data_IF_087522843599
#
_entry.id   IF_087522843599
#
_cell.length_a   1.000
_cell.length_b   1.000
_cell.length_c   1.000
_cell.angle_alpha   90.00
_cell.angle_beta   90.00
_cell.angle_gamma   90.00
#
_symmetry.space_group_name_H-M   'P 1'
#
loop_
_entity.id
_entity.type
_entity.pdbx_description
1 polymer ?
#
# COMPACT_ATOMS: atom_id res chain seq x y z
N UNK A 1 -6.89 0.14 -23.81
CA UNK A 1 -5.52 -0.37 -22.97
C UNK A 1 -5.20 -1.32 -22.20
N UNK A 2 -4.43 -1.88 -22.58
CA UNK A 2 -4.62 -3.00 -21.13
C UNK A 2 -4.18 -2.57 -19.86
N UNK A 3 -4.99 -3.11 -18.75
CA UNK A 3 -4.41 -2.80 -17.46
C UNK A 3 -3.41 -3.56 -17.24
N UNK A 4 -2.54 -2.40 -16.27
CA UNK A 4 -1.33 -3.07 -15.75
C UNK A 4 -1.56 -4.28 -15.17
N UNK A 5 -0.77 -5.10 -15.40
CA UNK A 5 -0.52 -6.79 -14.25
C UNK A 5 -0.09 -6.32 -12.99
N UNK A 6 -1.47 -6.12 -12.45
CA UNK A 6 -1.10 -5.88 -10.43
C UNK A 6 -1.60 -7.04 -10.09
N UNK A 7 -0.31 -7.88 -10.74
CA UNK A 7 -0.30 -9.68 -10.42
C UNK A 7 1.28 -9.30 -8.99
N UNK A 8 1.62 -8.62 -9.38
CA UNK A 8 2.73 -8.46 -8.84
C UNK A 8 3.61 -6.75 -8.61
N UNK A 9 2.65 -6.19 -7.82
CA UNK A 9 2.97 -4.94 -7.88
C UNK A 9 4.02 -3.99 -6.99
N UNK A 10 4.21 -4.88 -6.23
CA UNK A 10 5.84 -4.49 -5.45
C UNK A 10 6.90 -4.22 -6.27
N UNK A 11 7.31 -5.56 -6.98
CA UNK A 11 8.21 -5.98 -7.78
C UNK A 11 7.91 -4.46 -8.86
N UNK A 12 7.03 -4.47 -9.51
CA UNK A 12 6.48 -2.95 -10.92
C UNK A 12 6.85 -2.11 -10.37
N UNK A 13 6.58 -1.57 -8.67
CA UNK A 13 7.01 -0.42 -8.31
C UNK A 13 8.35 -0.33 -8.29
N UNK A 14 8.79 -1.39 -8.12
CA UNK A 14 10.76 -1.10 -6.99
C UNK A 14 11.11 -1.08 -8.14
N UNK A 15 10.68 -1.53 -9.75
CA UNK A 15 11.42 -1.47 -10.98
C UNK A 15 11.04 -0.39 -11.70
N UNK A 16 10.17 0.58 -11.67
CA UNK A 16 10.00 1.19 -12.08
C UNK A 16 9.75 3.03 -11.40
N UNK A 17 8.31 3.10 -10.63
CA UNK A 17 8.12 4.38 -10.35
C UNK A 17 8.96 4.78 -8.44
N UNK A 18 9.24 3.56 -7.44
CA UNK A 18 9.59 3.28 -6.69
C UNK A 18 10.84 2.98 -6.61
N UNK A 19 11.38 2.97 -8.08
CA UNK A 19 12.87 2.25 -8.22
C UNK A 19 14.06 3.22 -7.34
N UNK A 20 13.94 4.64 -7.10
CA UNK A 20 14.61 5.43 -5.99
C UNK A 20 14.82 4.66 -4.48
N UNK A 21 13.75 4.26 -3.88
CA UNK A 21 13.42 3.58 -3.11
C UNK A 21 14.17 2.18 -3.10
N UNK A 22 14.41 1.67 -4.06
CA UNK A 22 14.55 0.29 -4.02
C UNK A 22 16.42 -0.36 -3.33
N UNK A 23 16.01 -1.17 -2.56
CA UNK A 23 17.02 -2.05 -1.99
C UNK A 23 17.19 -3.89 -2.74
N UNK A 24 18.35 -3.69 -3.82
CA UNK A 24 18.09 -5.50 -4.35
C UNK A 24 18.95 -5.45 -5.68
N UNK A 25 18.44 -6.50 -6.68
CA UNK A 25 18.96 -6.62 -8.25
C UNK A 25 18.00 -6.75 -8.84
N UNK A 26 18.43 -7.25 -10.02
CA UNK A 26 17.54 -7.78 -11.35
C UNK A 26 16.72 -8.81 -10.72
N UNK A 27 17.23 -9.49 -10.18
CA UNK A 27 16.40 -10.91 -9.58
C UNK A 27 15.25 -10.35 -8.42
N UNK A 28 15.92 -9.55 -7.51
CA UNK A 28 14.57 -9.59 -6.31
C UNK A 28 15.27 -7.90 -5.66
N UNK A 29 14.02 -7.52 -4.76
CA UNK A 29 14.31 -6.43 -4.65
C UNK A 29 13.41 -5.92 -3.44
N UNK A 30 13.59 -4.80 -2.25
CA UNK A 30 12.65 -4.65 -1.45
C UNK A 30 12.52 -2.87 -0.87
N UNK A 31 11.83 -2.81 -0.29
CA UNK A 31 12.07 -1.18 0.30
C UNK A 31 12.57 -1.38 1.42
N UNK A 32 13.26 -0.35 2.23
CA UNK A 32 13.97 0.00 2.96
C UNK A 32 13.18 -0.45 4.12
N UNK A 33 13.27 -0.86 5.49
CA UNK A 33 13.01 -1.35 6.56
C UNK A 33 12.25 -0.25 7.17
N UNK A 34 13.00 0.71 7.01
CA UNK A 34 11.96 2.23 7.62
C UNK A 34 11.14 2.83 6.86
N UNK A 35 10.90 2.16 6.25
CA UNK A 35 9.87 2.86 4.52
C UNK A 35 8.44 2.12 4.77
N UNK A 36 8.77 0.51 4.40
CA UNK A 36 7.33 -0.19 4.33
C UNK A 36 8.07 -1.69 4.40
N UNK A 37 7.47 -3.08 4.99
CA UNK A 37 7.91 -4.36 5.38
C UNK A 37 7.71 -4.94 3.72
N UNK A 38 7.79 -4.42 2.59
CA UNK A 38 7.16 -4.95 1.43
C UNK A 38 8.45 -5.37 0.36
N UNK A 39 8.55 -6.19 -0.46
CA UNK A 39 9.44 -6.76 -1.85
C UNK A 39 8.81 -7.15 -2.90
N UNK A 40 9.35 -7.44 -3.94
CA UNK A 40 8.95 -7.94 -5.13
C UNK A 40 10.33 -8.66 -5.66
N UNK A 41 9.69 -9.94 -6.24
CA UNK A 41 10.73 -10.99 -7.15
C UNK A 41 10.18 -10.48 -8.64
N UNK A 42 11.18 -10.99 -9.54
CA UNK A 42 10.97 -11.01 -10.86
C UNK A 42 9.88 -12.18 -11.42
N UNK A 43 10.04 -13.67 -10.65
CA UNK A 43 9.03 -14.31 -10.76
C UNK A 43 9.31 -15.24 -9.25
N UNK A 44 8.09 -15.35 -8.91
CA UNK A 44 7.95 -15.98 -7.35
C UNK A 44 7.96 -17.48 -7.29
N UNK A 45 7.75 -18.07 -8.59
CA UNK A 45 8.14 -19.29 -9.14
C UNK A 45 9.36 -19.96 -9.43
N UNK A 46 10.61 -19.08 -9.49
CA UNK A 46 11.74 -19.25 -9.88
C UNK A 46 12.71 -19.37 -8.38
N UNK A 47 13.09 -20.59 -8.31
CA UNK A 47 14.09 -20.50 -6.77
C UNK A 47 15.38 -19.60 -6.59
N UNK A 48 15.50 -19.12 -8.41
CA UNK A 48 16.62 -17.97 -8.12
C UNK A 48 16.60 -16.90 -7.54
N UNK A 49 15.39 -16.44 -7.96
CA UNK A 49 14.87 -14.97 -7.74
C UNK A 49 14.34 -15.39 -6.24
N UNK A 50 13.81 -16.20 -5.63
CA UNK A 50 13.37 -16.53 -4.24
C UNK A 50 14.60 -16.58 -3.50
N UNK A 51 16.05 -17.59 -3.79
CA UNK A 51 16.86 -17.37 -2.93
C UNK A 51 17.60 -15.88 -3.38
N UNK A 52 17.64 -15.31 -4.09
CA UNK A 52 18.25 -13.49 -4.18
C UNK A 52 17.42 -12.96 -2.82
N UNK A 53 15.52 -13.36 -2.90
CA UNK A 53 15.09 -12.11 -2.45
C UNK A 53 15.60 -12.58 -0.70
N UNK A 54 15.70 -13.72 -0.14
CA UNK A 54 16.47 -14.49 0.95
C UNK A 54 17.46 -13.65 1.39
N UNK A 55 18.36 -13.55 0.34
CA UNK A 55 19.58 -12.64 0.67
C UNK A 55 19.31 -11.13 1.16
N UNK A 56 18.35 -10.51 0.92
CA UNK A 56 17.95 -9.30 1.12
C UNK A 56 17.42 -8.65 2.55
N UNK A 57 17.23 -10.41 3.52
CA UNK A 57 16.40 -10.26 4.72
C UNK A 57 17.73 -10.29 5.40
N UNK A 58 17.45 -9.23 6.60
CA UNK A 58 18.11 -9.55 7.98
C UNK A 58 17.08 -10.49 9.35
N UNK A 59 18.28 -11.28 10.06
CA UNK A 59 17.32 -11.55 10.88
C UNK A 59 16.45 -10.88 12.01
N UNK A 60 15.09 -11.63 11.95
CA UNK A 60 14.47 -10.76 12.80
C UNK A 60 13.45 -10.11 11.79
N UNK A 61 13.88 -9.67 10.60
CA UNK A 61 12.82 -8.84 9.53
C UNK A 61 11.79 -10.09 9.39
N UNK A 62 10.59 -9.19 8.97
CA UNK A 62 9.32 -9.77 7.76
C UNK A 62 8.90 -9.19 6.98
N UNK A 63 9.08 -9.24 5.46
CA UNK A 63 9.12 -8.92 4.45
C UNK A 63 7.84 -9.72 3.38
N UNK A 64 6.69 -9.20 3.46
CA UNK A 64 5.35 -9.59 2.74
C UNK A 64 6.38 -9.06 0.82
N UNK A 65 5.96 -10.54 0.33
CA UNK A 65 5.69 -10.44 -1.16
C UNK A 65 4.01 -10.65 -1.29
N UNK A 66 4.07 -10.28 -2.97
CA UNK A 66 2.57 -11.13 -3.06
C UNK A 66 3.22 -12.27 -4.66
N UNK A 67 1.89 -12.84 -4.28
CA UNK A 67 1.63 -14.31 -5.36
C UNK A 67 1.94 -15.72 -5.09
N UNK A 68 1.81 -16.54 -5.80
CA UNK A 68 1.19 -17.72 -5.57
C UNK A 68 2.19 -19.22 -6.01
N UNK A 69 2.04 -19.84 -5.45
CA UNK A 69 3.41 -20.75 -5.50
C UNK A 69 5.03 -20.77 -5.48
N UNK A 70 5.03 -20.03 -4.75
CA UNK A 70 5.91 -19.01 -4.12
C UNK A 70 7.50 -21.15 -3.91
N UNK A 71 8.36 -20.87 -5.01
CA UNK A 71 9.64 -21.45 -5.40
C UNK A 71 10.26 -21.67 -3.71
N UNK A 72 9.87 -22.73 -3.08
CA UNK A 72 10.90 -22.82 -1.34
C UNK A 72 12.31 -23.05 -1.95
N UNK A 73 13.08 -22.26 -0.86
CA UNK A 73 14.66 -22.11 -0.83
C UNK A 73 14.87 -22.25 0.52
N UNK A 74 16.09 -22.95 1.20
CA UNK A 74 16.21 -23.25 2.06
C UNK A 74 16.58 -22.07 2.90
N UNK A 75 16.97 -21.90 4.11
CA UNK A 75 16.83 -20.91 5.15
C UNK A 75 15.50 -19.89 4.89
N UNK A 76 14.37 -19.87 4.02
CA UNK A 76 13.48 -18.88 3.70
C UNK A 76 11.77 -19.48 4.44
N UNK A 77 10.89 -18.90 5.04
CA UNK A 77 10.38 -19.52 5.28
C UNK A 77 9.22 -18.47 5.63
N UNK A 78 7.74 -18.99 5.18
CA UNK A 78 6.69 -17.77 5.38
C UNK A 78 5.98 -18.50 6.96
N UNK A 79 6.12 -17.22 6.89
CA UNK A 79 5.37 -16.85 8.71
C UNK A 79 4.00 -16.65 8.76
N UNK A 80 3.47 -16.34 7.72
CA UNK A 80 2.09 -15.76 7.69
C UNK A 80 1.42 -15.40 6.05
N UNK A 81 0.32 -15.91 5.80
CA UNK A 81 -0.33 -15.32 5.06
C UNK A 81 -1.78 -14.72 5.22
N UNK A 82 -1.91 -13.29 4.35
CA UNK A 82 -2.79 -12.38 4.77
C UNK A 82 -3.36 -12.49 3.27
N UNK A 83 -4.73 -12.91 3.16
CA UNK A 83 -5.80 -13.19 2.17
C UNK A 83 -5.90 -11.50 2.12
N UNK A 84 -5.86 -10.85 0.57
CA UNK A 84 -6.85 -10.18 0.21
C UNK A 84 -7.47 -9.87 -0.95
N UNK A 85 -8.08 -8.56 -1.15
CA UNK A 85 -8.50 -8.11 -2.72
C UNK A 85 -7.92 -7.48 -3.17
N UNK A 86 -8.10 -7.12 -4.12
CA UNK A 86 -7.32 -6.13 -5.46
C UNK A 86 -8.52 -5.19 -6.03
N UNK A 87 -8.65 -3.97 -5.55
CA UNK A 87 -9.84 -2.93 -6.61
C UNK A 87 -9.37 -2.27 -7.40
N UNK A 88 -9.69 -1.75 -8.33
CA UNK A 88 -9.57 -0.70 -9.66
C UNK A 88 -10.42 -0.08 -9.48
N UNK A 89 -10.47 1.39 -9.44
CA UNK A 89 -11.26 2.30 -9.90
C UNK A 89 -11.86 2.46 -11.06
N UNK A 90 -13.31 2.00 -11.21
CA UNK A 90 -13.65 1.69 -12.62
C UNK A 90 -15.05 2.57 -12.90
N UNK A 91 -15.66 4.05 -11.83
CA UNK A 91 -16.01 4.58 -11.54
C UNK A 91 -16.21 5.56 -12.71
N UNK A 92 -17.35 7.15 -12.75
CA UNK A 92 -16.97 7.97 -13.47
C UNK A 92 -16.52 8.92 -12.70
N UNK A 93 -15.55 9.51 -13.60
CA UNK A 93 -14.68 10.56 -12.92
C UNK A 93 -14.33 11.74 -12.66
N UNK A 94 -16.30 12.15 -12.13
CA UNK A 94 -16.66 13.43 -11.46
C UNK A 94 -16.83 13.47 -9.93
N UNK A 95 -15.39 13.20 -9.31
CA UNK A 95 -14.77 13.31 -8.03
C UNK A 95 -14.62 14.52 -7.51
N UNK A 96 -15.46 15.74 -7.48
CA UNK A 96 -14.73 16.99 -7.42
C UNK A 96 -14.18 16.58 -5.96
N UNK A 97 -12.93 17.23 -6.01
CA UNK A 97 -12.37 17.62 -4.74
C UNK A 97 -12.73 18.12 -3.44
N UNK A 98 -13.54 18.28 -2.18
CA UNK A 98 -13.73 18.09 -1.11
C UNK A 98 -12.61 18.40 0.04
N UNK A 99 -13.47 19.79 0.33
CA UNK A 99 -13.12 20.14 1.62
C UNK A 99 -11.69 20.82 1.66
N UNK A 100 -12.16 21.82 2.26
CA UNK A 100 -10.28 22.72 2.78
C UNK A 100 -10.09 22.70 3.86
N UNK A 101 -10.25 21.78 4.51
CA UNK A 101 -9.99 21.10 5.80
C UNK A 101 -9.03 19.77 5.63
N UNK A 102 -9.03 19.40 4.16
CA UNK A 102 -7.90 18.39 4.13
C UNK A 102 -6.64 19.15 3.93
N UNK A 103 -5.41 18.70 5.24
CA UNK A 103 -4.05 19.26 4.39
C UNK A 103 -3.24 18.08 4.55
N UNK A 104 -1.86 18.45 3.58
CA UNK A 104 -0.89 17.96 3.31
C UNK A 104 -0.01 17.16 4.47
N UNK A 105 0.26 15.99 4.53
CA UNK A 105 1.23 15.40 5.32
C UNK A 105 2.34 15.09 4.71
N UNK A 106 3.67 15.67 6.04
CA UNK A 106 4.90 15.08 5.03
C UNK A 106 5.79 14.52 5.95
N UNK A 107 7.25 14.64 6.16
CA UNK A 107 8.73 14.65 7.31
C UNK A 107 7.70 14.85 8.69
N UNK A 108 7.36 16.11 8.42
CA UNK A 108 7.29 16.78 9.89
C UNK A 108 5.77 15.89 10.76
N UNK A 109 4.97 15.43 10.01
CA UNK A 109 3.80 14.66 10.79
C UNK A 109 4.14 13.32 10.77
N UNK A 110 5.18 12.85 10.36
CA UNK A 110 5.69 11.10 10.13
C UNK A 110 5.04 10.68 11.52
N UNK A 111 5.59 11.45 12.73
CA UNK A 111 5.20 10.63 14.05
C UNK A 111 4.07 10.68 14.19
N UNK A 112 3.10 11.48 13.35
CA UNK A 112 1.60 11.70 13.93
C UNK A 112 0.83 10.52 13.60
N UNK A 113 1.54 9.89 11.65
CA UNK A 113 0.94 9.16 11.07
C UNK A 113 0.79 7.98 11.31
N UNK A 114 2.41 7.83 12.01
CA UNK A 114 2.65 6.57 12.70
C UNK A 114 1.47 6.15 13.99
N UNK A 115 1.76 7.42 14.55
CA UNK A 115 0.74 7.10 15.95
C UNK A 115 -0.33 6.65 15.37
N UNK A 116 -0.98 7.87 14.50
CA UNK A 116 -2.82 7.55 13.83
C UNK A 116 -2.44 5.81 13.48
N UNK A 117 -1.77 5.33 12.49
CA UNK A 117 -1.93 4.37 12.27
C UNK A 117 -1.47 3.05 12.59
N UNK A 118 -0.72 2.77 14.07
CA UNK A 118 -0.36 1.96 15.01
C UNK A 118 -1.87 1.43 15.39
N UNK A 119 -2.73 2.63 15.16
CA UNK A 119 -4.21 2.05 16.30
C UNK A 119 -4.58 1.16 15.48
N UNK A 120 -4.87 1.42 14.30
CA UNK A 120 -5.80 0.70 13.21
C UNK A 120 -4.77 -0.74 12.55
N UNK A 121 -3.52 -0.39 12.29
CA UNK A 121 -2.76 -1.30 11.51
C UNK A 121 -0.92 -1.44 12.07
N UNK A 122 -1.01 -1.99 13.13
CA UNK A 122 0.78 -1.62 13.79
C UNK A 122 1.55 -1.95 13.14
N UNK A 123 2.29 -1.28 13.05
CA UNK A 123 4.07 -1.68 12.27
C UNK A 123 3.85 -1.56 10.52
N UNK A 124 2.68 -1.98 9.84
CA UNK A 124 2.69 -1.24 8.51
C UNK A 124 3.22 0.04 7.99
N UNK A 125 2.71 0.69 8.66
CA UNK A 125 3.30 2.15 8.27
C UNK A 125 4.11 2.67 9.46
N UNK A 126 5.14 3.02 8.93
CA UNK A 126 6.85 3.46 9.30
C UNK A 126 7.18 4.79 9.46
N UNK A 127 8.29 5.08 9.94
CA UNK A 127 9.01 6.43 10.25
C UNK A 127 9.21 7.31 8.79
N UNK A 128 9.25 6.33 7.44
CA UNK A 128 9.60 7.18 6.61
C UNK A 128 8.89 6.32 5.19
N UNK A 129 7.59 6.21 5.77
CA UNK A 129 6.40 5.58 4.71
C UNK A 129 6.05 6.88 3.84
N UNK A 130 6.04 7.99 4.62
CA UNK A 130 5.99 9.27 3.75
C UNK A 130 6.87 9.41 2.43
N UNK A 131 7.74 8.80 2.01
CA UNK A 131 8.70 9.04 0.91
C UNK A 131 8.19 8.22 0.12
N UNK A 132 6.97 7.39 0.06
CA UNK A 132 6.23 6.58 -0.77
C UNK A 132 5.19 7.46 -2.03
N UNK A 133 4.87 8.80 -0.93
CA UNK A 133 4.60 9.55 -2.26
C UNK A 133 3.77 10.77 -0.80
N UNK A 134 2.16 11.08 -2.09
CA UNK A 134 1.90 12.31 -1.05
C UNK A 134 0.64 11.38 0.16
N UNK A 135 0.32 12.27 1.83
CA UNK A 135 -0.58 11.95 2.62
C UNK A 135 -1.50 12.71 2.65
N UNK A 136 -2.76 12.84 3.17
CA UNK A 136 -3.78 13.35 3.62
C UNK A 136 -4.38 13.35 4.53
N UNK A 137 -4.54 14.25 5.63
CA UNK A 137 -5.23 14.26 6.81
C UNK A 137 -6.56 15.19 7.13
N UNK A 138 -7.24 15.39 7.82
CA UNK A 138 -7.68 15.74 9.11
C UNK A 138 -7.72 15.94 10.11
N UNK A 139 -7.93 16.89 10.62
CA UNK A 139 -7.44 17.49 12.24
C UNK A 139 -9.16 17.85 12.82
N UNK A 140 -9.11 17.55 14.33
CA UNK A 140 -9.75 17.95 15.10
C UNK A 140 -9.20 18.83 16.48
N UNK A 141 -9.07 19.72 16.70
CA UNK A 141 -8.72 20.38 17.86
C UNK A 141 -6.99 20.35 17.70
N UNK A 142 -6.64 19.95 16.46
CA UNK A 142 -5.18 20.11 16.09
C UNK A 142 -4.64 18.92 16.39
N UNK A 143 -5.23 17.75 16.44
CA UNK A 143 -5.18 16.47 16.57
C UNK A 143 -5.55 15.68 15.33
N UNK A 144 -4.17 14.63 14.44
CA UNK A 144 -4.92 14.04 13.42
C UNK A 144 -5.96 12.63 13.16
N UNK A 145 -6.58 12.74 13.06
CA UNK A 145 -7.96 12.26 13.44
C UNK A 145 -8.02 11.03 12.32
N UNK A 146 -7.76 10.86 11.19
CA UNK A 146 -8.34 10.47 9.70
C UNK A 146 -7.15 10.70 8.83
N UNK A 147 -6.94 9.71 8.15
CA UNK A 147 -5.62 10.09 6.98
C UNK A 147 -5.69 8.95 5.60
N UNK A 148 -5.21 9.01 4.37
CA UNK A 148 -4.51 8.67 3.59
C UNK A 148 -3.40 9.03 2.89
N UNK A 149 -3.10 8.11 2.09
CA UNK A 149 -2.14 8.48 0.94
C UNK A 149 -2.09 7.46 0.19
N UNK A 150 -0.78 7.04 -0.28
CA UNK A 150 -0.01 6.58 -1.03
C UNK A 150 0.84 5.32 -0.76
N UNK A 151 0.98 4.01 -1.43
CA UNK A 151 1.66 2.64 -1.08
C UNK A 151 2.91 2.27 -2.15
N UNK A 152 2.41 2.07 -3.59
CA UNK A 152 2.42 1.16 -4.38
C UNK A 152 2.46 2.14 -5.29
N UNK A 153 3.53 2.98 -6.07
CA UNK A 153 3.36 3.84 -7.50
C UNK A 153 3.49 2.43 -8.78
N UNK A 154 3.01 2.47 -9.58
CA UNK A 154 3.69 1.50 -10.96
C UNK A 154 2.83 3.44 -12.17
N UNK A 155 3.48 2.79 -13.53
CA UNK A 155 3.27 3.52 -14.42
C UNK A 155 2.36 4.02 -14.72
N UNK A 156 1.48 5.27 -14.50
CA UNK A 156 0.28 5.18 -15.12
C UNK A 156 -0.82 4.82 -13.83
N UNK A 157 -0.76 4.43 -12.65
CA UNK A 157 -1.32 4.13 -11.83
C UNK A 157 -0.72 4.56 -9.81
N UNK A 158 -1.45 4.75 -9.30
CA UNK A 158 -1.18 5.19 -7.99
C UNK A 158 -2.19 3.92 -6.54
N UNK A 159 -1.19 3.53 -5.95
CA UNK A 159 -2.30 2.72 -5.18
C UNK A 159 -2.88 3.85 -3.88
N UNK A 160 -3.95 3.68 -3.67
CA UNK A 160 -4.70 4.62 -2.22
C UNK A 160 -4.39 3.24 -1.60
N UNK A 161 -3.80 3.53 -0.40
CA UNK A 161 -3.53 2.84 0.96
C UNK A 161 -3.70 4.12 2.14
N UNK A 162 -3.04 3.64 3.63
CA UNK A 162 -3.29 4.01 4.81
C UNK A 162 -4.42 4.65 4.81
N UNK A 163 -5.48 4.37 4.83
CA UNK A 163 -6.78 4.81 4.87
C UNK A 163 -6.95 4.35 6.33
N UNK A 164 -7.21 5.38 7.17
CA UNK A 164 -7.23 4.90 8.67
C UNK A 164 -8.42 5.84 9.23
N UNK A 165 -9.10 5.96 10.34
CA UNK A 165 -9.59 7.05 11.07
C UNK A 165 -9.73 6.58 12.63
N UNK A 166 -9.46 7.72 13.57
CA UNK A 166 -8.98 7.28 14.66
C UNK A 166 -10.30 6.42 15.48
N UNK A 167 -10.84 5.73 16.57
CA UNK A 167 -11.54 4.84 16.95
C UNK A 167 -12.67 5.97 17.31
N UNK A 168 -12.37 7.01 17.85
CA UNK A 168 -13.41 7.67 18.67
C UNK A 168 -14.33 8.83 17.24
N UNK A 169 -13.47 8.88 16.28
CA UNK A 169 -13.86 9.59 14.97
C UNK A 169 -14.37 9.10 13.81
N UNK A 170 -14.87 7.62 13.88
CA UNK A 170 -15.50 6.89 12.59
C UNK A 170 -16.79 7.12 12.68
N UNK A 171 -17.32 7.08 11.41
CA UNK A 171 -18.97 7.26 11.14
C UNK A 171 -19.20 8.59 10.83
N UNK A 172 -18.23 9.48 10.44
CA UNK A 172 -18.54 10.97 10.12
C UNK A 172 -17.86 10.85 8.99
N UNK A 173 -18.18 9.93 7.61
CA UNK A 173 -17.65 10.09 6.36
C UNK A 173 -16.38 10.76 6.24
N UNK A 174 -15.20 10.64 7.39
CA UNK A 174 -13.58 10.87 6.86
C UNK A 174 -13.13 10.34 5.76
N UNK A 175 -13.12 8.70 5.97
CA UNK A 175 -12.53 7.86 5.08
C UNK A 175 -12.66 8.39 3.48
N UNK A 176 -14.27 8.05 3.52
CA UNK A 176 -14.38 8.30 2.29
C UNK A 176 -13.98 9.90 1.67
N UNK A 177 -14.02 11.06 2.16
CA UNK A 177 -13.64 12.23 2.20
C UNK A 177 -12.19 12.04 1.32
N UNK A 178 -11.21 11.32 2.47
CA UNK A 178 -10.01 11.50 1.83
C UNK A 178 -9.76 10.69 0.69
N UNK A 179 -10.60 9.38 0.50
CA UNK A 179 -9.90 8.46 -0.38
C UNK A 179 -10.57 9.49 -2.05
N UNK A 180 -11.76 10.13 -2.00
CA UNK A 180 -11.94 11.30 -2.80
C UNK A 180 -11.02 12.16 -3.29
N UNK A 181 -10.31 12.73 -2.12
CA UNK A 181 -9.43 13.43 -2.25
C UNK A 181 -8.05 13.32 -2.74
N UNK A 182 -7.46 11.65 -2.20
CA UNK A 182 -6.56 11.20 -2.72
C UNK A 182 -6.49 10.34 -4.55
N UNK A 183 -7.85 10.62 -4.65
CA UNK A 183 -8.12 10.07 -6.25
C UNK A 183 -8.40 11.39 -7.24
N UNK A 184 -8.61 12.34 -6.53
CA UNK A 184 -8.30 13.86 -7.45
C UNK A 184 -7.19 14.15 -7.68
N UNK A 185 -6.18 14.25 -6.77
CA UNK A 185 -4.71 14.23 -6.59
C UNK A 185 -3.91 13.36 -7.66
N UNK A 186 -4.11 11.92 -7.42
CA UNK A 186 -3.73 10.97 -8.44
C UNK A 186 -4.17 11.59 -9.83
N UNK A 187 -5.48 11.93 -10.18
CA UNK A 187 -5.75 12.18 -11.62
C UNK A 187 -5.17 13.42 -12.26
N UNK A 188 -4.95 14.40 -10.92
CA UNK A 188 -4.20 15.45 -11.25
C UNK A 188 -2.92 15.48 -11.81
N UNK A 189 -2.06 14.60 -11.57
CA UNK A 189 -0.98 13.69 -11.73
C UNK A 189 -0.87 13.13 -13.47
N UNK A 190 -2.28 13.06 -13.63
CA UNK A 190 -2.09 11.79 -14.93
C UNK A 190 -2.48 10.37 -14.40
N UNK A 191 -3.25 9.95 -13.19
CA UNK A 191 -2.17 8.82 -12.81
C UNK A 191 -4.11 8.23 -12.21
N UNK A 192 -4.29 6.61 -12.68
CA UNK A 192 -5.38 6.40 -12.10
C UNK A 192 -4.84 5.02 -10.64
N UNK A 193 -6.30 4.97 -10.54
CA UNK A 193 -6.52 4.47 -8.92
C UNK A 193 -6.97 2.93 -8.77
N UNK A 194 -6.29 2.45 -8.00
CA UNK A 194 -6.42 1.23 -7.26
C UNK A 194 -6.00 0.76 -6.09
N UNK A 195 -6.27 -0.02 -5.60
CA UNK A 195 -6.09 -0.40 -3.74
C UNK A 195 -6.33 -2.03 -3.52
N UNK A 196 -5.48 -2.02 -2.27
CA UNK A 196 -6.00 -3.34 -1.93
C UNK A 196 -6.30 -3.13 -0.56
N UNK A 197 -7.07 -4.18 -0.05
CA UNK A 197 -7.80 -4.23 1.24
C UNK A 197 -7.13 -5.79 1.79
N UNK A 198 -7.36 -6.07 3.28
CA UNK A 198 -7.91 -7.13 3.85
C UNK A 198 -8.98 -7.84 3.44
N UNK A 199 -9.06 -9.32 2.78
CA UNK A 199 -10.26 -9.43 2.11
C UNK A 199 -11.37 -9.24 3.23
N UNK A 200 -11.09 -9.84 4.90
CA UNK A 200 -11.77 -9.78 5.66
C UNK A 200 -12.68 -8.34 6.50
N UNK A 201 -11.66 -7.37 5.96
CA UNK A 201 -12.24 -5.91 5.93
C UNK A 201 -13.53 -5.85 4.82
N UNK A 202 -14.33 -6.42 5.00
CA UNK A 202 -16.46 -5.79 4.70
C UNK A 202 -16.14 -4.63 4.79
N UNK A 203 -16.38 -3.70 5.46
CA UNK A 203 -16.37 -2.60 6.12
C UNK A 203 -15.88 -1.44 4.89
N UNK A 204 -14.22 -1.75 4.63
CA UNK A 204 -13.54 -0.94 3.81
C UNK A 204 -14.17 -1.22 2.44
N UNK A 205 -14.02 -2.57 2.24
CA UNK A 205 -14.47 -2.60 0.74
C UNK A 205 -16.02 -2.85 0.51
N UNK A 206 -16.57 -2.41 1.24
CA UNK A 206 -18.28 -1.84 0.81
C UNK A 206 -17.85 -0.10 1.00
N UNK A 207 -16.97 0.43 1.05
CA UNK A 207 -17.15 1.95 0.83
C UNK A 207 -16.37 2.24 -0.60
N UNK A 208 -15.35 1.59 -0.84
CA UNK A 208 -14.94 1.68 -2.10
C UNK A 208 -15.43 1.34 -3.03
N UNK A 209 -16.68 -0.09 -2.99
CA UNK A 209 -17.48 -0.05 -4.13
C UNK A 209 -18.44 1.02 -4.26
N UNK A 210 -18.82 1.42 -2.90
CA UNK A 210 -19.84 2.73 -3.03
C UNK A 210 -18.96 3.84 -4.18
N UNK A 211 -17.58 3.93 -3.66
CA UNK A 211 -17.07 5.01 -4.48
C UNK A 211 -16.59 4.61 -5.82
N UNK A 212 -16.84 3.46 -6.17
CA UNK A 212 -16.63 3.15 -8.19
C UNK A 212 -15.60 2.52 -7.60
N UNK A 213 -14.74 1.47 -6.87
CA UNK A 213 -13.79 0.47 -7.28
C UNK A 213 -14.97 -0.91 -7.32
N UNK A 214 -14.47 -1.60 -8.19
CA UNK A 214 -14.39 -2.61 -8.75
C UNK A 214 -13.51 -3.56 -8.47
N UNK A 215 -13.70 -4.99 -8.05
CA UNK A 215 -12.82 -6.00 -7.68
C UNK A 215 -12.37 -6.31 -8.83
N UNK A 216 -11.08 -6.54 -8.99
CA UNK A 216 -9.73 -6.95 -9.90
C UNK A 216 -9.74 -8.72 -9.75
N UNK A 217 -9.17 -8.62 -8.87
CA UNK A 217 -8.96 -10.36 -8.30
C UNK A 217 -8.70 -10.03 -6.85
N UNK A 218 -8.52 -11.97 -6.18
CA UNK A 218 -7.79 -11.87 -4.82
C UNK A 218 -6.44 -12.21 -4.93
N UNK A 219 -5.94 -11.42 -4.00
CA UNK A 219 -4.00 -11.73 -3.57
C UNK A 219 -3.57 -11.92 -2.15
N UNK A 220 -2.73 -12.64 -2.49
CA UNK A 220 -2.21 -13.63 -1.02
C UNK A 220 -0.89 -12.28 -0.66
N UNK A 221 -0.71 -11.69 0.59
CA UNK A 221 0.50 -11.11 0.97
C UNK A 221 1.03 -12.30 2.11
N UNK A 222 2.08 -12.64 1.35
CA UNK A 222 2.78 -13.42 2.20
C UNK A 222 3.97 -13.01 3.31
N UNK A 223 3.94 -13.28 3.93
CA UNK A 223 5.09 -12.71 5.64
C UNK A 223 6.22 -13.22 4.76
N UNK A 224 7.44 -13.27 4.57
CA UNK A 224 8.85 -13.80 4.57
C UNK A 224 9.30 -13.80 5.86
N UNK A 225 10.64 -14.36 5.98
CA UNK A 225 11.28 -14.14 7.01
C UNK A 225 12.37 -15.63 7.21
N UNK A 226 13.15 -15.05 7.39
CA UNK A 226 14.81 -15.97 7.82
C UNK A 226 14.15 -17.05 8.64
N UNK A 227 14.52 -18.77 8.15
CA UNK A 227 14.32 -19.72 9.40
C UNK A 227 15.20 -19.16 10.54
#
# INVERSE_FOLDING_TARGET
>A
MSHPDFTNPFWSGLVTANAPLAIGGDLARRYPAEVIPFGGVADVRDPACMAAFRDLLHPGEKVYLTGDDLAAVDGLVESVLLPGVQMHFAGDSSVAAFSDQVVLLGEAEAHEMVALTDVAFPGYFRPATWKLGQYYGLRVEGELIAMAGVRVSLPGWREISAVCTHPQHTGKGYAATLIRHVMAEHRNEGAENYLHAAAANHRAIAIYERLGFTHTRNISFRGMQLA
#
